data_IF_641448036721
#
_entry.id   IF_641448036721
#
_cell.length_a   1.000
_cell.length_b   1.000
_cell.length_c   1.000
_cell.angle_alpha   90.00
_cell.angle_beta   90.00
_cell.angle_gamma   90.00
#
_symmetry.space_group_name_H-M   'P 1'
#
loop_
_entity.id
_entity.type
_entity.pdbx_description
1 polymer ?
#
# COMPACT_ATOMS: atom_id res chain seq x y z
N UNK A 1 30.03 6.77 58.88
CA UNK A 1 31.07 5.94 57.45
C UNK A 1 30.44 4.81 56.65
N UNK A 2 29.55 4.21 56.08
CA UNK A 2 29.51 5.64 54.54
C UNK A 2 28.20 4.66 54.22
N UNK A 3 27.06 5.03 53.35
CA UNK A 3 25.99 4.45 53.19
C UNK A 3 26.45 4.14 51.25
N UNK A 4 26.14 2.30 51.72
CA UNK A 4 26.02 2.38 50.05
C UNK A 4 24.33 2.37 49.50
N UNK A 5 24.25 3.26 48.58
CA UNK A 5 22.97 3.39 47.64
C UNK A 5 22.93 2.59 46.40
N UNK A 6 22.78 1.14 46.01
CA UNK A 6 23.02 0.81 44.80
C UNK A 6 21.92 1.89 44.30
N UNK A 7 21.90 2.55 43.37
CA UNK A 7 21.26 3.02 42.33
C UNK A 7 20.76 2.32 41.06
N UNK A 8 19.37 1.90 40.67
CA UNK A 8 18.03 1.32 40.01
C UNK A 8 18.36 2.24 38.86
N UNK A 9 19.33 1.98 37.99
CA UNK A 9 19.73 2.75 36.59
C UNK A 9 18.57 2.10 35.32
N UNK A 10 16.90 2.61 35.22
CA UNK A 10 16.31 2.23 34.54
C UNK A 10 16.60 2.84 32.84
N UNK A 11 17.10 1.91 32.14
CA UNK A 11 17.17 2.51 30.48
C UNK A 11 15.98 2.38 29.71
N UNK A 12 15.11 3.43 29.86
CA UNK A 12 13.84 3.26 29.49
C UNK A 12 14.06 4.35 28.23
N UNK A 13 14.25 4.23 27.02
CA UNK A 13 14.48 5.20 26.19
C UNK A 13 15.12 5.57 24.83
N UNK A 14 14.84 4.56 24.09
CA UNK A 14 14.70 4.59 22.63
C UNK A 14 14.04 4.00 21.45
N UNK A 15 12.59 3.85 21.86
CA UNK A 15 11.11 3.25 20.86
C UNK A 15 10.46 4.48 20.42
N UNK A 16 10.28 5.70 20.98
CA UNK A 16 9.33 6.02 20.38
C UNK A 16 9.56 7.01 18.97
N UNK A 17 10.73 7.26 18.83
CA UNK A 17 11.10 7.74 17.33
C UNK A 17 10.60 6.93 16.08
N UNK A 18 10.59 5.53 15.78
CA UNK A 18 10.66 4.13 14.99
C UNK A 18 9.19 4.79 14.73
N UNK A 19 7.97 4.05 15.51
CA UNK A 19 6.85 4.49 15.57
C UNK A 19 6.10 5.38 14.90
N UNK A 20 6.73 6.80 15.34
CA UNK A 20 6.03 8.29 14.53
C UNK A 20 6.61 8.03 13.16
N UNK A 21 7.95 7.72 12.49
CA UNK A 21 8.24 7.60 11.16
C UNK A 21 7.20 6.26 10.87
N UNK A 22 6.87 4.84 10.96
CA UNK A 22 6.53 4.04 10.80
C UNK A 22 4.90 4.83 10.11
N UNK A 23 3.80 5.53 11.17
CA UNK A 23 3.03 5.99 10.72
C UNK A 23 2.94 7.07 9.86
N UNK A 24 3.97 7.88 9.86
CA UNK A 24 3.93 8.75 8.47
C UNK A 24 4.25 8.07 7.69
N UNK A 25 4.68 7.17 7.18
CA UNK A 25 4.84 6.39 5.94
C UNK A 25 3.85 5.75 5.46
N UNK A 26 2.68 5.26 6.44
CA UNK A 26 2.08 4.81 6.37
C UNK A 26 0.32 5.43 6.10
N UNK A 27 0.29 6.73 6.32
CA UNK A 27 0.19 8.05 5.85
C UNK A 27 0.30 8.45 4.43
N UNK A 28 1.57 8.57 4.36
CA UNK A 28 2.37 9.06 3.00
C UNK A 28 1.41 8.20 2.31
N UNK A 29 1.68 6.21 2.31
CA UNK A 29 1.28 5.51 1.48
C UNK A 29 -0.06 5.73 0.96
N UNK A 30 -0.85 5.87 1.85
CA UNK A 30 -2.55 5.82 1.95
C UNK A 30 -2.59 7.01 0.87
N UNK A 31 -2.11 8.32 1.46
CA UNK A 31 -2.04 9.45 0.57
C UNK A 31 -1.74 9.35 -1.32
N UNK A 32 -0.75 8.74 -1.85
CA UNK A 32 -0.14 8.38 -2.40
C UNK A 32 -0.75 7.44 -2.88
N UNK A 33 -1.65 6.66 -2.48
CA UNK A 33 -2.67 5.14 -2.90
C UNK A 33 -3.85 5.97 -3.38
N UNK A 34 -4.31 6.66 -2.55
CA UNK A 34 -5.35 7.51 -2.99
C UNK A 34 -5.63 8.47 -4.31
N UNK A 35 -4.86 9.30 -4.37
CA UNK A 35 -4.30 10.09 -5.18
C UNK A 35 -3.60 9.21 -6.86
N UNK A 36 -2.81 8.72 -6.22
CA UNK A 36 -2.49 8.18 -7.39
C UNK A 36 -3.80 6.71 -8.38
N UNK A 37 -4.02 6.38 -7.46
CA UNK A 37 -4.59 4.90 -7.77
C UNK A 37 -6.14 4.98 -7.80
N UNK A 38 -6.81 5.06 -6.58
CA UNK A 38 -7.94 5.45 -6.50
C UNK A 38 -8.79 6.55 -7.29
N UNK A 39 -8.01 7.66 -7.29
CA UNK A 39 -8.83 9.09 -8.24
C UNK A 39 -8.75 9.03 -9.72
N UNK A 40 -7.93 8.07 -9.84
CA UNK A 40 -7.33 7.65 -11.85
C UNK A 40 -8.19 6.69 -12.50
N UNK A 41 -8.55 5.51 -11.19
CA UNK A 41 -8.54 4.07 -11.32
C UNK A 41 -10.02 4.16 -12.83
N UNK A 42 -10.79 5.21 -12.65
CA UNK A 42 -11.90 5.27 -13.71
C UNK A 42 -11.21 5.35 -15.36
N UNK A 43 -10.19 6.02 -15.54
CA UNK A 43 -9.26 6.42 -16.85
C UNK A 43 -7.67 6.60 -16.23
N UNK A 44 -7.21 5.12 -16.55
CA UNK A 44 -6.01 4.67 -16.13
C UNK A 44 -5.02 4.96 -17.38
N UNK A 45 -5.42 4.75 -18.50
CA UNK A 45 -4.99 5.41 -19.80
C UNK A 45 -4.71 6.58 -19.96
N UNK A 46 -5.44 7.73 -19.61
CA UNK A 46 -5.23 8.89 -19.57
C UNK A 46 -4.16 9.42 -18.03
N UNK A 47 -3.96 8.55 -17.25
CA UNK A 47 -2.92 8.31 -16.26
C UNK A 47 -1.72 8.02 -16.61
N UNK A 48 -2.24 7.04 -17.52
CA UNK A 48 -0.27 6.85 -18.47
C UNK A 48 -0.06 7.86 -19.34
N UNK A 49 -0.71 8.59 -19.92
CA UNK A 49 -0.30 9.16 -20.95
C UNK A 49 0.39 10.69 -20.34
N UNK A 50 -0.59 11.31 -18.92
CA UNK A 50 0.24 12.11 -18.29
C UNK A 50 1.58 11.95 -16.81
N UNK A 51 1.40 10.85 -16.67
CA UNK A 51 3.17 10.33 -16.42
C UNK A 51 4.19 9.53 -17.60
N UNK A 52 3.85 9.75 -18.70
CA UNK A 52 5.04 9.49 -19.92
C UNK A 52 6.04 10.26 -19.92
N UNK A 53 6.21 11.76 -19.54
CA UNK A 53 7.54 12.61 -19.43
C UNK A 53 8.26 12.37 -17.85
N UNK A 54 7.70 11.16 -16.78
CA UNK A 54 8.38 10.88 -16.07
C UNK A 54 9.00 10.03 -15.72
N UNK A 55 10.42 10.15 -15.11
CA UNK A 55 11.19 8.97 -15.35
C UNK A 55 10.97 7.85 -14.36
N UNK A 56 10.83 6.60 -15.54
CA UNK A 56 10.43 5.31 -15.06
C UNK A 56 11.84 4.73 -14.54
N UNK A 57 10.97 3.13 -13.57
CA UNK A 57 12.21 2.31 -13.17
C UNK A 57 12.86 1.91 -14.39
N UNK A 58 14.19 1.39 -14.61
CA UNK A 58 14.22 0.02 -15.40
C UNK A 58 13.54 -0.77 -15.17
N UNK A 59 13.73 -1.77 -16.47
CA UNK A 59 12.33 -2.83 -16.43
C UNK A 59 12.83 -3.94 -15.94
N UNK A 60 14.32 -4.23 -15.59
CA UNK A 60 13.99 -5.12 -14.45
C UNK A 60 13.85 -4.99 -13.29
N UNK A 61 13.93 -3.41 -12.78
CA UNK A 61 13.56 -3.65 -11.31
C UNK A 61 12.14 -3.32 -11.61
N UNK A 62 11.30 -2.24 -12.34
CA UNK A 62 10.08 -2.52 -12.60
C UNK A 62 9.26 -4.20 -12.64
N UNK A 63 10.14 -5.08 -13.05
CA UNK A 63 9.53 -6.63 -13.25
C UNK A 63 8.94 -7.03 -11.50
N UNK A 64 9.63 -6.32 -10.50
CA UNK A 64 9.41 -6.91 -9.18
C UNK A 64 7.93 -5.96 -8.78
N UNK A 65 7.76 -5.02 -9.09
CA UNK A 65 6.34 -4.36 -9.01
C UNK A 65 5.52 -4.89 -10.01
N UNK A 66 5.72 -5.07 -10.95
CA UNK A 66 4.69 -5.22 -11.76
C UNK A 66 4.00 -6.71 -11.60
N UNK A 67 4.27 -7.95 -10.92
CA UNK A 67 4.25 -9.09 -10.72
C UNK A 67 4.49 -10.26 -12.04
N UNK A 68 5.70 -9.65 -12.70
CA UNK A 68 6.28 -10.11 -14.08
C UNK A 68 5.25 -9.85 -15.29
N UNK A 69 4.57 -8.91 -15.04
CA UNK A 69 3.40 -8.44 -16.02
C UNK A 69 3.83 -7.11 -17.01
N UNK A 70 3.82 -7.08 -18.12
CA UNK A 70 4.48 -6.27 -18.66
C UNK A 70 3.53 -4.34 -18.29
N UNK A 71 4.21 -3.69 -18.54
CA UNK A 71 4.13 -2.61 -17.82
C UNK A 71 5.01 -1.36 -17.85
N UNK A 72 4.76 -0.47 -16.39
CA UNK A 72 5.76 0.74 -16.33
C UNK A 72 5.68 0.33 -14.79
N UNK A 73 7.07 1.01 -13.96
CA UNK A 73 6.47 1.59 -12.49
C UNK A 73 7.12 3.13 -13.15
N UNK A 74 7.10 3.84 -11.57
CA UNK A 74 7.64 5.13 -11.48
C UNK A 74 8.22 5.09 -9.81
N UNK A 75 9.17 5.48 -9.58
CA UNK A 75 9.30 6.04 -7.92
C UNK A 75 8.48 7.31 -7.75
N UNK A 76 7.59 7.24 -6.64
CA UNK A 76 6.85 8.31 -6.42
C UNK A 76 7.52 8.92 -4.88
N UNK A 77 8.57 10.34 -5.45
CA UNK A 77 9.06 10.98 -4.37
C UNK A 77 8.00 11.60 -3.53
N UNK A 78 8.55 11.16 -2.03
CA UNK A 78 8.10 11.17 -0.81
C UNK A 78 9.16 11.51 0.57
N UNK A 79 8.64 12.56 1.11
CA UNK A 79 9.52 13.24 2.47
C UNK A 79 9.87 11.51 3.21
N UNK A 80 8.83 11.39 3.73
CA UNK A 80 8.61 9.70 4.63
C UNK A 80 8.87 8.35 3.84
N UNK A 81 9.33 8.14 3.42
CA UNK A 81 9.50 6.94 2.43
C UNK A 81 9.75 6.42 1.00
N UNK A 82 10.10 5.52 0.89
CA UNK A 82 10.27 4.58 -0.39
C UNK A 82 8.77 4.26 -1.02
N UNK A 83 8.36 4.77 -2.08
CA UNK A 83 7.09 4.45 -3.00
C UNK A 83 7.13 4.17 -3.76
N UNK A 84 6.45 3.13 -4.81
CA UNK A 84 6.32 2.66 -6.44
C UNK A 84 5.23 2.81 -6.68
N UNK A 85 5.36 3.37 -7.72
CA UNK A 85 3.64 3.48 -8.42
C UNK A 85 3.90 2.06 -9.64
N UNK A 86 3.08 1.30 -9.75
CA UNK A 86 3.26 0.34 -10.82
C UNK A 86 1.97 0.54 -11.42
N UNK A 87 2.11 0.62 -13.29
CA UNK A 87 0.60 0.69 -13.94
C UNK A 87 0.57 -0.73 -14.80
N UNK A 88 0.44 -1.85 -14.37
CA UNK A 88 0.51 -3.03 -15.70
C UNK A 88 -0.32 -2.64 -16.93
N UNK A 89 0.47 -2.73 -17.76
CA UNK A 89 0.11 -2.27 -19.73
C UNK A 89 -1.23 -3.36 -19.78
N UNK A 90 -2.39 -2.68 -20.64
CA UNK A 90 -3.16 -3.09 -20.95
C UNK A 90 -4.69 -3.77 -19.72
N UNK A 91 -4.09 -3.45 -18.91
CA UNK A 91 -5.21 -3.70 -17.83
C UNK A 91 -5.50 -2.33 -16.77
N UNK A 92 -6.62 -2.85 -16.31
CA UNK A 92 -7.13 -1.54 -15.68
C UNK A 92 -7.07 -1.83 -14.25
N UNK A 93 -5.61 -1.69 -13.85
CA UNK A 93 -5.04 -2.11 -12.49
C UNK A 93 -4.05 -1.07 -12.03
N UNK A 94 -3.67 -0.33 -11.04
CA UNK A 94 -2.96 0.31 -10.32
C UNK A 94 -2.68 -0.19 -8.62
N UNK A 95 -1.33 0.17 -9.07
CA UNK A 95 -0.61 -0.72 -7.28
C UNK A 95 0.13 0.52 -7.13
N UNK A 96 0.15 0.68 -5.69
CA UNK A 96 1.55 1.45 -5.15
C UNK A 96 1.73 0.35 -3.87
N UNK A 97 3.40 0.32 -3.88
CA UNK A 97 4.37 -0.22 -3.13
C UNK A 97 5.28 0.83 -2.08
N UNK A 98 4.95 0.22 -0.66
CA UNK A 98 5.79 1.09 0.27
C UNK A 98 6.89 -0.02 0.79
N UNK A 99 8.30 0.34 0.51
CA UNK A 99 9.08 -0.39 1.50
C UNK A 99 8.69 -0.24 2.80
N UNK A 100 8.27 0.47 3.46
CA UNK A 100 8.23 0.31 5.08
C UNK A 100 6.66 0.93 5.13
N UNK A 101 5.92 1.01 6.63
CA UNK A 101 5.07 1.60 6.78
C UNK A 101 4.74 0.71 7.90
N UNK A 102 3.99 1.34 9.08
CA UNK A 102 3.16 0.52 9.81
C UNK A 102 2.08 0.35 9.84
N UNK A 103 1.71 -0.98 9.87
CA UNK A 103 0.61 -1.69 8.84
C UNK A 103 -0.28 -1.51 9.97
N UNK A 104 -0.67 -1.22 11.05
CA UNK A 104 -2.07 -1.09 11.57
C UNK A 104 -2.65 -0.14 11.14
N UNK A 105 -1.84 0.89 11.07
CA UNK A 105 -2.64 2.03 10.36
C UNK A 105 -2.48 1.88 9.14
N UNK A 106 -1.71 1.30 8.16
CA UNK A 106 -1.90 1.12 6.94
C UNK A 106 -3.40 0.54 6.62
N UNK A 107 -3.82 -1.14 7.26
CA UNK A 107 -5.06 -1.09 7.27
C UNK A 107 -5.60 -0.51 7.57
N UNK A 108 -6.10 0.22 8.68
CA UNK A 108 -6.98 1.46 9.55
C UNK A 108 -7.33 2.30 8.22
N UNK A 109 -5.98 3.24 7.81
CA UNK A 109 -6.47 4.07 6.57
C UNK A 109 -7.19 3.49 5.12
N UNK A 110 -6.73 2.30 4.74
CA UNK A 110 -7.20 1.49 3.78
C UNK A 110 -9.16 1.27 3.69
N UNK A 111 -9.13 0.84 5.10
CA UNK A 111 -10.35 0.57 5.28
C UNK A 111 -11.78 1.52 5.29
N UNK A 112 -10.69 2.86 5.80
CA UNK A 112 -11.44 4.27 5.62
C UNK A 112 -11.40 4.51 4.48
N UNK A 113 -10.62 4.69 3.22
CA UNK A 113 -10.85 4.65 2.15
C UNK A 113 -11.93 3.98 1.22
N UNK A 114 -12.06 2.37 1.99
CA UNK A 114 -12.70 1.85 1.04
C UNK A 114 -14.11 0.97 1.68
N UNK A 115 -13.92 0.88 3.11
CA UNK A 115 -15.19 0.11 3.39
C UNK A 115 -16.36 1.12 3.27
N UNK A 116 -16.31 2.17 3.14
CA UNK A 116 -17.94 3.38 2.82
C UNK A 116 -17.45 3.52 1.59
N UNK A 117 -18.45 3.08 0.25
CA UNK A 117 -18.45 3.61 -0.65
C UNK A 117 -19.74 4.52 -1.22
N UNK A 118 -19.26 5.67 -1.82
CA UNK A 118 -19.71 7.20 -2.49
C UNK A 118 -21.71 6.00 -2.64
N UNK A 119 -22.27 6.79 -3.00
CA UNK A 119 -23.32 6.67 -3.69
C UNK A 119 -23.39 6.84 -5.14
N UNK A 120 -23.23 5.74 -6.13
CA UNK A 120 -24.64 4.48 -6.33
C UNK A 120 -24.03 3.34 -5.58
N UNK A 121 -22.54 3.44 -5.22
CA UNK A 121 -21.86 2.26 -5.01
C UNK A 121 -21.95 1.44 -3.26
N UNK A 122 -22.07 0.21 -3.46
CA UNK A 122 -22.02 -0.37 -2.37
C UNK A 122 -20.90 -1.16 -2.30
N UNK A 123 -19.97 -0.87 -0.74
CA UNK A 123 -18.74 -1.63 -0.47
C UNK A 123 -19.28 -2.87 0.32
N UNK A 124 -18.46 -4.01 -0.04
CA UNK A 124 -18.20 -5.39 0.77
C UNK A 124 -16.82 -5.74 1.30
N UNK A 125 -16.58 -6.42 2.07
CA UNK A 125 -15.18 -7.39 2.26
C UNK A 125 -15.25 -8.50 1.51
N UNK A 126 -15.00 -8.63 0.67
CA UNK A 126 -14.66 -10.03 -0.12
C UNK A 126 -13.77 -11.45 0.49
N UNK A 127 -12.25 -11.04 0.75
CA UNK A 127 -11.03 -11.23 1.69
C UNK A 127 -10.60 -10.66 2.64
N UNK A 128 -10.43 -12.05 3.62
CA UNK A 128 -9.49 -11.65 4.47
C UNK A 128 -8.30 -12.97 4.59
N UNK A 129 -7.30 -12.47 4.42
CA UNK A 129 -6.18 -14.00 4.47
C UNK A 129 -4.71 -13.81 5.12
N UNK A 130 -4.28 -14.62 5.70
CA UNK A 130 -2.77 -14.15 6.26
C UNK A 130 -2.10 -15.47 5.24
N UNK A 131 -0.98 -15.28 4.87
CA UNK A 131 0.00 -15.97 3.99
C UNK A 131 1.69 -15.98 3.85
N UNK A 132 2.02 -17.08 4.24
CA UNK A 132 3.64 -17.40 4.27
C UNK A 132 4.38 -16.98 2.64
N UNK A 133 5.09 -15.77 2.77
CA UNK A 133 5.65 -15.65 1.40
C UNK A 133 7.23 -15.35 2.17
N UNK A 134 7.85 -16.00 0.59
CA UNK A 134 9.63 -16.11 0.66
C UNK A 134 10.28 -14.56 1.35
N UNK A 135 9.17 -13.18 0.45
CA UNK A 135 10.22 -12.00 0.54
C UNK A 135 10.01 -11.16 1.71
N UNK A 136 8.44 -11.36 1.79
CA UNK A 136 8.20 -10.69 3.00
C UNK A 136 7.63 -11.36 4.25
N UNK A 137 7.73 -12.48 4.69
CA UNK A 137 7.26 -13.63 5.82
C UNK A 137 6.07 -13.21 5.43
N UNK A 138 5.17 -13.71 6.93
CA UNK A 138 3.94 -13.37 6.86
C UNK A 138 2.78 -12.21 6.68
N UNK A 139 2.28 -12.31 5.39
CA UNK A 139 1.51 -11.48 4.67
C UNK A 139 0.13 -11.38 5.48
N UNK A 140 -0.28 -10.46 5.71
CA UNK A 140 -1.97 -10.22 5.70
C UNK A 140 -2.65 -9.35 4.50
N UNK A 141 -3.33 -9.88 3.89
CA UNK A 141 -4.37 -9.24 3.01
C UNK A 141 -5.77 -9.24 2.81
N UNK A 142 -6.18 -7.98 2.98
CA UNK A 142 -7.74 -7.56 2.96
C UNK A 142 -8.44 -7.05 1.43
N UNK A 143 -9.21 -7.44 0.91
CA UNK A 143 -9.82 -7.01 -0.37
C UNK A 143 -11.35 -6.46 0.04
N UNK A 144 -11.57 -5.26 -0.48
CA UNK A 144 -12.82 -4.63 -1.09
C UNK A 144 -14.14 -4.78 -2.38
N UNK A 145 -14.85 -4.77 -2.52
CA UNK A 145 -15.21 -4.54 -3.37
C UNK A 145 -16.49 -3.59 -3.56
N UNK A 146 -16.37 -2.52 -4.98
CA UNK A 146 -17.41 -1.69 -5.08
C UNK A 146 -18.05 -2.10 -6.26
N UNK A 147 -19.45 -2.00 -6.34
CA UNK A 147 -20.38 -2.48 -7.24
C UNK A 147 -21.66 -1.51 -7.01
N UNK A 148 -22.34 -1.83 -8.41
CA UNK A 148 -23.43 -1.01 -8.34
C UNK A 148 -25.00 -2.23 -8.71
N UNK A 149 -25.76 -2.89 -8.00
CA UNK A 149 -26.93 -3.12 -8.60
C UNK A 149 -26.84 -3.71 -10.18
N UNK A 150 -26.86 -4.79 -10.85
CA UNK A 150 -26.77 -5.10 -12.38
C UNK A 150 -26.22 -4.67 -13.15
N UNK A 151 -24.69 -4.01 -12.11
CA UNK A 151 -23.63 -3.74 -13.09
C UNK A 151 -22.35 -4.55 -13.43
N UNK A 152 -22.05 -4.45 -14.95
CA UNK A 152 -21.19 -4.84 -15.68
C UNK A 152 -19.93 -5.77 -14.74
N UNK A 153 -19.63 -4.44 -14.29
CA UNK A 153 -18.38 -4.14 -13.84
C UNK A 153 -17.82 -4.04 -12.49
N UNK A 154 -17.23 -4.45 -11.58
CA UNK A 154 -16.84 -4.01 -10.09
C UNK A 154 -15.58 -2.97 -10.30
N UNK A 155 -15.02 -2.55 -8.99
CA UNK A 155 -13.90 -2.30 -8.06
C UNK A 155 -13.59 -3.22 -7.00
N UNK A 156 -12.50 -3.82 -7.81
CA UNK A 156 -11.69 -4.31 -5.96
C UNK A 156 -10.37 -3.49 -5.84
N UNK A 157 -10.62 -2.97 -4.57
CA UNK A 157 -9.27 -2.59 -3.61
C UNK A 157 -8.86 -3.56 -2.69
N UNK A 158 -7.51 -3.71 -3.06
CA UNK A 158 -7.02 -4.82 -2.32
C UNK A 158 -5.65 -4.37 -1.30
N UNK A 159 -5.16 -4.38 0.13
CA UNK A 159 -4.05 -4.15 0.40
C UNK A 159 -3.13 -5.56 0.94
N UNK A 160 -2.05 -5.68 0.90
CA UNK A 160 -1.21 -6.79 1.47
C UNK A 160 -0.55 -5.72 2.04
N UNK A 161 -0.54 -6.04 3.53
CA UNK A 161 0.89 -5.77 4.61
C UNK A 161 1.73 -7.35 5.05
N UNK A 162 3.04 -6.77 5.43
CA UNK A 162 4.02 -7.51 6.22
C UNK A 162 4.45 -6.40 7.52
N UNK A 163 4.06 -7.35 8.37
CA UNK A 163 4.81 -6.99 9.64
C UNK A 163 6.35 -7.15 10.08
N UNK A 164 7.07 -7.98 9.32
CA UNK A 164 8.48 -8.57 9.47
C UNK A 164 9.19 -7.19 8.74
N UNK A 165 10.20 -6.68 9.94
CA UNK A 165 11.44 -5.49 9.54
C UNK A 165 12.17 -6.24 8.65
N UNK A 166 12.30 -7.62 8.19
CA UNK A 166 13.25 -7.77 6.87
C UNK A 166 12.15 -8.29 5.72
N UNK A 167 11.14 -7.76 5.37
CA UNK A 167 9.90 -8.03 4.80
C UNK A 167 10.81 -6.92 3.72
N UNK A 168 10.84 -6.98 2.43
CA UNK A 168 10.68 -6.37 1.32
C UNK A 168 10.32 -5.25 0.68
N UNK A 169 8.82 -5.26 1.07
CA UNK A 169 7.75 -4.32 1.52
C UNK A 169 6.96 -4.75 2.61
N UNK A 170 6.50 -4.08 3.37
CA UNK A 170 5.45 -3.88 4.07
C UNK A 170 4.31 -3.43 3.74
N UNK A 171 3.71 -2.61 2.35
CA UNK A 171 2.43 -2.67 2.01
C UNK A 171 2.52 -2.17 0.72
N UNK A 172 1.45 -3.14 0.05
CA UNK A 172 0.99 -3.03 -1.48
C UNK A 172 -0.48 -2.85 -1.21
N UNK A 173 -0.87 -1.95 -1.94
CA UNK A 173 -2.32 -1.41 -2.52
C UNK A 173 -2.24 -1.29 -3.58
N UNK A 174 -3.64 -2.13 -3.87
CA UNK A 174 -3.98 -2.04 -5.28
C UNK A 174 -5.20 -1.74 -5.61
N UNK A 175 -5.82 -1.20 -6.66
CA UNK A 175 -7.20 -0.67 -7.53
C UNK A 175 -7.21 -1.56 -8.52
N UNK A 176 -8.35 -1.96 -8.79
CA UNK A 176 -8.63 -2.66 -10.32
C UNK A 176 -10.31 -2.41 -10.97
N UNK A 177 -10.12 -2.45 -12.09
CA UNK A 177 -11.55 -2.32 -12.33
C UNK A 177 -11.53 -4.13 -12.78
N UNK A 178 -12.29 -4.77 -12.52
CA UNK A 178 -13.03 -6.12 -13.21
C UNK A 178 -14.31 -6.63 -13.12
N UNK A 179 -14.57 -7.55 -14.19
CA UNK A 179 -15.82 -8.24 -14.91
C UNK A 179 -16.57 -8.74 -13.64
N UNK A 180 -17.93 -8.43 -13.14
CA UNK A 180 -18.54 -9.70 -12.39
C UNK A 180 -18.91 -10.66 -12.74
#
# INVERSE_FOLDING_TARGET
>A
MLRLFVSLTAILGMNLCLASEADDQANSFARIYASLCLQNLPNLEAFRQKLAPMPKLPTDKAALFLGGAPGDAWPVPDKHGTFVLALPGGKNLCAVHARRADVDVANTLFQKLVANAPAPFTSKMVMTEDKQTVANGVTHTVSYEWSVPNGARKMLFTLTTAASETAQLQALGSAAIVTQ
#
